data_IF_386780365875
#
_entry.id   IF_386780365875
#
_cell.length_a   1.000
_cell.length_b   1.000
_cell.length_c   1.000
_cell.angle_alpha   90.00
_cell.angle_beta   90.00
_cell.angle_gamma   90.00
#
_symmetry.space_group_name_H-M   'P 1'
#
loop_
_entity.id
_entity.type
_entity.pdbx_description
1 polymer ?
#
# COMPACT_ATOMS: atom_id res chain seq x y z
N UNK A 1 15.43 -6.33 7.92
CA UNK A 1 13.90 -6.34 7.81
C UNK A 1 13.47 -6.23 7.16
N UNK A 2 12.47 -6.29 6.31
CA UNK A 2 11.96 -5.96 4.63
C UNK A 2 10.39 -5.99 4.52
N UNK A 3 9.70 -4.66 4.27
CA UNK A 3 8.60 -4.47 4.04
C UNK A 3 8.22 -5.51 2.68
N UNK A 4 6.56 -6.12 3.38
CA UNK A 4 6.06 -6.93 1.97
C UNK A 4 4.58 -6.00 1.77
N UNK A 5 4.26 -6.27 0.51
CA UNK A 5 2.81 -6.19 0.34
C UNK A 5 2.27 -7.64 0.31
N UNK A 6 1.48 -7.68 0.92
CA UNK A 6 0.04 -9.02 1.15
C UNK A 6 -1.31 -8.24 0.73
N UNK A 7 -1.51 -9.36 -0.70
CA UNK A 7 -3.02 -9.00 -1.34
C UNK A 7 -3.73 -10.35 -0.80
N UNK A 8 -4.72 -10.09 -0.19
CA UNK A 8 -5.54 -11.12 0.26
C UNK A 8 -6.23 -11.91 -1.14
N UNK A 9 -6.85 -13.08 -0.67
CA UNK A 9 -7.71 -13.99 -2.53
C UNK A 9 -8.80 -13.69 -2.51
N UNK A 10 -9.55 -12.73 -1.77
CA UNK A 10 -10.80 -11.82 -1.86
C UNK A 10 -11.40 -12.54 -1.26
N UNK A 11 -11.78 -12.94 0.02
CA UNK A 11 -12.91 -13.22 0.52
C UNK A 11 -14.13 -12.38 1.23
N UNK A 12 -15.40 -13.04 1.24
CA UNK A 12 -16.39 -12.04 2.08
C UNK A 12 -16.04 -12.09 3.40
N UNK A 13 -15.82 -11.11 3.92
CA UNK A 13 -15.00 -10.68 5.73
C UNK A 13 -16.42 -10.11 5.78
N UNK A 14 -16.83 -9.87 7.10
CA UNK A 14 -17.28 -8.64 8.13
C UNK A 14 -15.99 -7.76 8.44
N UNK A 15 -16.70 -6.95 8.92
CA UNK A 15 -15.27 -5.96 9.69
C UNK A 15 -15.08 -6.61 10.78
N UNK A 16 -15.79 -7.23 11.38
CA UNK A 16 -15.44 -7.94 12.86
C UNK A 16 -14.23 -8.82 12.22
N UNK A 17 -14.75 -9.93 12.00
CA UNK A 17 -13.53 -11.09 11.05
C UNK A 17 -12.29 -10.51 10.73
N UNK A 18 -12.47 -9.39 9.95
CA UNK A 18 -11.52 -9.00 9.25
C UNK A 18 -10.27 -8.07 10.77
N UNK A 19 -11.13 -7.51 11.54
CA UNK A 19 -9.78 -6.72 12.74
C UNK A 19 -9.67 -8.28 13.80
N UNK A 20 -10.48 -9.07 13.51
CA UNK A 20 -9.39 -10.07 14.59
C UNK A 20 -8.38 -10.79 13.88
N UNK A 21 -8.51 -11.03 12.30
CA UNK A 21 -7.24 -11.27 11.54
C UNK A 21 -6.20 -10.00 11.70
N UNK A 22 -6.59 -9.13 12.17
CA UNK A 22 -5.20 -7.92 12.18
C UNK A 22 -4.77 -8.41 13.35
N UNK A 23 -5.93 -8.35 14.17
CA UNK A 23 -5.31 -8.57 15.79
C UNK A 23 -4.47 -9.88 15.69
N UNK A 24 -4.73 -10.73 15.34
CA UNK A 24 -3.49 -12.39 15.14
C UNK A 24 -2.45 -11.63 14.58
N UNK A 25 -2.43 -11.13 13.02
CA UNK A 25 -1.74 -10.88 12.49
C UNK A 25 -0.16 -9.69 13.09
N UNK A 26 -1.03 -9.01 13.65
CA UNK A 26 -0.19 -7.83 14.63
C UNK A 26 0.63 -8.69 15.35
N UNK A 27 -0.36 -9.15 16.26
CA UNK A 27 0.03 -10.17 17.40
C UNK A 27 1.26 -11.32 17.36
N UNK A 28 1.30 -12.09 16.27
CA UNK A 28 1.96 -12.93 15.32
C UNK A 28 3.53 -12.25 15.02
N UNK A 29 3.51 -10.94 14.14
CA UNK A 29 4.54 -10.26 13.36
C UNK A 29 5.27 -10.14 14.56
N UNK A 30 4.48 -9.76 15.91
CA UNK A 30 5.96 -9.23 16.81
C UNK A 30 6.35 -10.18 17.07
N UNK A 31 5.90 -11.08 17.60
CA UNK A 31 6.57 -11.98 18.13
C UNK A 31 7.56 -12.89 16.91
N UNK A 32 7.06 -12.59 15.57
CA UNK A 32 8.54 -13.33 14.94
C UNK A 32 9.27 -11.99 14.60
N UNK A 33 9.09 -10.74 15.45
CA UNK A 33 10.18 -9.22 15.14
C UNK A 33 9.62 -8.74 13.76
N UNK A 34 8.54 -8.89 13.41
CA UNK A 34 8.11 -8.13 12.18
C UNK A 34 6.61 -7.27 12.77
N UNK A 35 6.44 -6.56 12.10
CA UNK A 35 5.34 -5.70 12.41
C UNK A 35 4.13 -5.05 11.27
N UNK A 36 3.12 -5.09 11.77
CA UNK A 36 1.89 -5.02 10.73
C UNK A 36 1.92 -3.09 10.50
N UNK A 37 2.74 -2.45 9.34
CA UNK A 37 2.73 -1.06 9.39
C UNK A 37 1.44 -0.76 9.09
N UNK A 38 0.56 -1.49 7.99
CA UNK A 38 -0.76 -0.92 7.26
C UNK A 38 -1.77 -2.01 7.13
N UNK A 39 -2.68 -1.76 7.69
CA UNK A 39 -4.01 -2.93 6.91
C UNK A 39 -4.95 -1.87 6.33
N UNK A 40 -5.52 -2.13 4.74
CA UNK A 40 -6.42 -1.43 3.98
C UNK A 40 -7.22 -2.14 3.66
N UNK A 41 -8.36 -1.76 3.32
CA UNK A 41 -9.78 -2.34 2.49
C UNK A 41 -9.60 -1.79 1.61
N UNK A 42 -10.29 -2.17 0.77
CA UNK A 42 -11.17 -1.64 -0.46
C UNK A 42 -12.10 -1.55 -0.72
N UNK A 43 -12.86 -0.43 -0.70
CA UNK A 43 -14.09 -0.22 -0.35
C UNK A 43 -15.11 -0.99 -1.12
N UNK A 44 -14.81 -0.72 -2.89
CA UNK A 44 -15.45 -1.38 -3.60
C UNK A 44 -14.96 -2.71 -3.87
N UNK A 45 -14.47 -3.20 -4.44
CA UNK A 45 -13.88 -4.66 -4.12
C UNK A 45 -13.52 -5.32 -2.59
N UNK A 46 -13.42 -5.39 -1.84
CA UNK A 46 -13.28 -6.00 -0.59
C UNK A 46 -11.91 -6.72 -0.41
N UNK A 47 -11.08 -5.81 -1.40
CA UNK A 47 -9.71 -6.77 -1.24
C UNK A 47 -8.82 -5.79 0.25
N UNK A 48 -8.41 -6.80 0.93
CA UNK A 48 -6.84 -5.91 2.11
C UNK A 48 -5.79 -6.16 1.37
N UNK A 49 -5.46 -5.14 1.46
CA UNK A 49 -4.10 -4.64 1.56
C UNK A 49 -2.88 -4.42 2.64
N UNK A 50 -2.10 -5.63 3.14
CA UNK A 50 -1.53 -5.43 4.29
C UNK A 50 0.11 -5.07 3.59
N UNK A 51 0.91 -3.82 5.24
CA UNK A 51 1.94 -3.66 4.37
C UNK A 51 2.57 -4.09 5.90
N UNK A 52 3.62 -5.39 5.89
CA UNK A 52 3.76 -5.82 6.75
C UNK A 52 5.67 -5.90 6.99
N UNK A 53 6.14 -5.25 7.72
CA UNK A 53 7.92 -5.56 8.14
C UNK A 53 8.05 -6.67 8.71
N UNK A 54 8.90 -7.80 7.51
CA UNK A 54 9.32 -9.14 8.42
C UNK A 54 10.71 -8.98 8.22
N UNK A 55 11.00 -10.61 8.57
CA UNK A 55 12.71 -10.75 8.91
C UNK A 55 13.06 -11.29 7.13
N UNK A 56 12.00 -12.37 7.04
CA UNK A 56 12.13 -12.66 5.64
C UNK A 56 10.77 -12.96 5.09
N UNK A 57 10.29 -13.56 3.81
CA UNK A 57 9.33 -13.84 3.11
C UNK A 57 8.50 -15.14 4.06
N UNK A 58 9.65 -15.85 4.25
CA UNK A 58 9.34 -17.35 4.91
C UNK A 58 8.35 -17.40 6.36
N UNK A 59 9.19 -15.93 7.17
CA UNK A 59 8.40 -16.44 8.50
C UNK A 59 7.25 -15.29 8.41
N UNK A 60 6.92 -13.95 7.08
CA UNK A 60 5.86 -13.86 7.14
C UNK A 60 4.85 -15.10 6.48
N UNK A 61 4.96 -15.73 6.34
CA UNK A 61 3.98 -16.54 5.30
C UNK A 61 3.27 -17.79 6.45
N UNK A 62 4.49 -17.71 7.35
CA UNK A 62 3.76 -18.44 8.70
C UNK A 62 2.97 -17.82 9.36
N UNK A 63 3.40 -16.35 9.83
CA UNK A 63 2.44 -15.38 10.30
C UNK A 63 0.88 -15.32 9.51
N UNK A 64 1.01 -15.26 8.19
CA UNK A 64 -0.03 -15.33 7.69
C UNK A 64 -1.08 -16.42 8.18
N UNK A 65 -0.42 -17.68 7.34
CA UNK A 65 -1.02 -18.92 7.66
C UNK A 65 -1.67 -18.91 9.16
N UNK A 66 -1.43 -18.83 10.16
CA UNK A 66 -1.44 -18.59 11.61
C UNK A 66 -2.24 -17.86 11.83
N UNK A 67 -2.31 -17.11 11.51
CA UNK A 67 -3.35 -15.98 11.70
C UNK A 67 -4.56 -16.36 10.94
N UNK A 68 -5.07 -17.25 10.29
CA UNK A 68 -5.45 -17.79 9.42
C UNK A 68 -6.28 -17.07 7.66
N UNK A 69 -5.34 -16.25 7.48
CA UNK A 69 -5.43 -15.55 6.34
C UNK A 69 -4.64 -16.13 4.98
N UNK A 70 -5.63 -16.38 4.11
CA UNK A 70 -4.94 -16.80 2.75
C UNK A 70 -4.38 -15.44 2.16
N UNK A 71 -3.41 -15.36 1.16
CA UNK A 71 -3.19 -14.75 0.11
C UNK A 71 -3.21 -15.04 -1.49
N UNK A 72 -3.52 -13.80 -2.65
CA UNK A 72 -3.24 -13.60 -3.40
C UNK A 72 -1.50 -13.57 -4.09
N UNK A 73 -0.90 -12.65 -3.26
CA UNK A 73 0.16 -12.03 -3.35
C UNK A 73 0.74 -11.81 -2.20
N UNK A 74 2.07 -11.54 -2.41
CA UNK A 74 3.68 -11.38 -1.35
C UNK A 74 4.58 -11.01 -2.46
N UNK A 75 4.86 -9.66 -2.06
CA UNK A 75 5.92 -9.18 -2.50
C UNK A 75 6.68 -7.89 -1.66
N UNK A 76 7.89 -8.43 -1.87
CA UNK A 76 8.72 -7.14 -1.24
C UNK A 76 8.44 -5.58 -2.23
N UNK A 77 8.80 -4.53 -0.94
CA UNK A 77 8.66 -3.50 -1.20
C UNK A 77 9.85 -3.16 -0.59
N UNK A 78 9.37 -0.99 -0.97
CA UNK A 78 10.10 -0.24 -0.07
C UNK A 78 9.58 1.26 -0.20
N UNK A 79 9.23 1.58 0.77
CA UNK A 79 9.23 3.03 0.82
C UNK A 79 9.71 3.85 0.03
N UNK A 80 8.94 4.96 -1.06
CA UNK A 80 9.68 5.72 -1.45
C UNK A 80 9.72 6.88 -0.70
N UNK A 81 10.49 8.57 -0.11
CA UNK A 81 10.86 9.47 -0.32
C UNK A 81 10.26 9.98 1.23
N UNK A 82 9.92 9.32 2.15
CA UNK A 82 9.92 9.17 3.47
C UNK A 82 10.06 8.05 4.47
N UNK A 83 10.30 8.28 5.68
CA UNK A 83 10.12 7.03 6.67
C UNK A 83 9.24 6.31 7.11
N UNK A 84 8.95 5.20 7.76
CA UNK A 84 8.09 4.48 8.15
C UNK A 84 7.23 5.22 9.53
N UNK A 85 7.83 6.20 10.62
CA UNK A 85 7.48 6.73 11.33
C UNK A 85 6.03 7.79 10.81
N UNK A 86 6.47 8.37 9.66
CA UNK A 86 5.99 9.45 9.13
C UNK A 86 4.71 9.04 8.47
N UNK A 87 4.68 7.44 8.03
CA UNK A 87 3.49 6.98 7.71
C UNK A 87 2.89 6.33 8.92
N UNK A 88 3.05 5.89 9.61
CA UNK A 88 2.47 5.90 11.15
C UNK A 88 2.12 7.17 11.06
N UNK A 89 1.75 8.37 11.59
CA UNK A 89 1.84 9.14 11.91
C UNK A 89 0.54 9.96 10.72
N UNK A 90 0.30 9.53 9.77
CA UNK A 90 -0.36 10.24 8.41
C UNK A 90 -1.50 8.80 7.84
N UNK A 91 -1.35 7.51 7.89
CA UNK A 91 -1.87 6.89 7.79
C UNK A 91 -3.25 6.89 7.17
N UNK A 92 -3.66 7.18 8.41
CA UNK A 92 -5.22 7.34 8.33
C UNK A 92 -5.78 8.37 7.23
N UNK A 93 -4.75 9.44 6.50
CA UNK A 93 -5.56 10.58 5.74
C UNK A 93 -5.61 10.13 4.74
N UNK A 94 -5.19 8.85 4.52
CA UNK A 94 -5.00 8.44 3.06
C UNK A 94 -6.65 7.43 2.65
N UNK A 95 -7.37 7.98 1.62
CA UNK A 95 -8.93 7.49 1.78
C UNK A 95 -8.38 7.15 -0.09
N UNK A 96 -7.86 7.16 -0.77
CA UNK A 96 -7.66 6.33 -1.96
C UNK A 96 -6.29 5.59 -2.04
N UNK A 97 -6.26 4.69 -3.01
CA UNK A 97 -5.35 3.77 -3.28
C UNK A 97 -4.83 3.65 -4.97
N UNK A 98 -3.78 4.30 -5.47
CA UNK A 98 -3.38 3.97 -7.41
C UNK A 98 -2.90 3.05 -6.98
N UNK A 99 -3.22 2.01 -8.05
CA UNK A 99 -2.05 0.73 -8.44
C UNK A 99 -1.51 1.09 -9.90
N UNK A 100 0.00 1.19 -9.97
CA UNK A 100 0.19 1.37 -11.09
C UNK A 100 1.06 0.00 -11.43
N UNK A 101 0.57 -0.54 -12.86
CA UNK A 101 1.47 -1.91 -13.51
C UNK A 101 2.82 -1.43 -14.36
N UNK A 102 3.85 -1.04 -13.17
CA UNK A 102 5.26 -0.50 -13.77
C UNK A 102 5.69 -1.16 -15.16
N UNK A 103 5.67 -0.50 -16.11
CA UNK A 103 6.27 -1.18 -17.50
C UNK A 103 8.13 -1.99 -17.52
N UNK A 104 7.84 -2.77 -18.19
CA UNK A 104 9.29 -3.76 -18.29
C UNK A 104 10.53 -2.82 -18.65
N UNK A 105 11.52 -3.47 -17.87
CA UNK A 105 12.62 -2.12 -18.26
C UNK A 105 12.70 -1.13 -17.51
N UNK A 106 11.94 -0.72 -16.48
CA UNK A 106 12.19 0.29 -15.68
C UNK A 106 13.25 0.38 -15.03
N UNK A 107 13.97 1.40 -14.89
CA UNK A 107 14.90 1.28 -13.76
C UNK A 107 14.64 1.98 -12.37
N UNK A 108 15.03 1.42 -11.17
CA UNK A 108 14.61 2.47 -9.84
C UNK A 108 15.14 3.98 -9.46
N UNK A 109 16.62 3.75 -10.38
CA UNK A 109 16.86 5.15 -10.41
C UNK A 109 16.04 6.17 -11.60
N UNK A 110 15.67 5.63 -12.79
CA UNK A 110 14.96 6.03 -13.99
C UNK A 110 12.98 6.32 -12.85
N UNK A 111 12.82 5.44 -12.31
CA UNK A 111 11.75 5.90 -11.30
C UNK A 111 11.65 7.53 -10.60
N UNK A 112 12.84 7.32 -9.69
CA UNK A 112 13.40 8.52 -8.66
C UNK A 112 13.78 9.61 -9.58
N UNK A 113 14.00 9.70 -10.37
CA UNK A 113 14.44 10.66 -11.00
C UNK A 113 12.83 11.05 -11.68
N UNK A 114 12.31 10.63 -12.30
CA UNK A 114 11.02 11.03 -12.79
C UNK A 114 10.07 11.54 -11.83
N UNK A 115 10.28 10.41 -10.21
CA UNK A 115 9.12 11.15 -9.58
C UNK A 115 9.35 12.14 -8.52
N UNK A 116 10.68 12.84 -8.86
CA UNK A 116 11.45 14.40 -8.15
C UNK A 116 10.58 15.24 -9.42
N UNK A 117 11.09 14.93 -10.51
CA UNK A 117 10.64 16.26 -11.62
C UNK A 117 9.03 16.39 -11.36
N UNK A 118 8.66 15.28 -11.37
CA UNK A 118 6.76 14.87 -11.85
C UNK A 118 6.17 15.09 -10.31
N UNK A 119 6.91 15.61 -8.74
CA UNK A 119 6.18 15.86 -7.99
C UNK A 119 5.65 16.99 -7.45
N UNK A 120 6.38 18.03 -7.88
CA UNK A 120 6.30 19.29 -7.78
C UNK A 120 4.74 19.95 -8.31
N UNK A 121 4.62 19.22 -9.85
CA UNK A 121 3.56 19.47 -10.36
C UNK A 121 1.94 19.11 -9.61
N UNK A 122 1.80 18.33 -8.63
CA UNK A 122 0.59 18.49 -7.66
C UNK A 122 0.21 19.67 -6.93
N UNK A 123 1.10 20.69 -7.46
CA UNK A 123 0.52 22.09 -6.65
C UNK A 123 -0.40 22.21 -7.67
N UNK A 124 -0.82 22.05 -8.92
CA UNK A 124 -1.60 22.06 -9.22
C UNK A 124 -3.07 21.64 -9.41
N UNK A 125 -2.76 20.57 -8.68
CA UNK A 125 -4.31 19.96 -8.10
C UNK A 125 -4.54 20.04 -6.41
N UNK A 126 -4.48 21.21 -5.83
CA UNK A 126 -4.37 21.68 -4.66
C UNK A 126 -5.43 20.80 -3.23
N UNK A 127 -6.66 20.71 -3.99
CA UNK A 127 -7.54 19.52 -3.35
C UNK A 127 -6.91 18.21 -3.34
N UNK A 128 -6.03 17.63 -3.90
CA UNK A 128 -5.38 16.49 -3.55
C UNK A 128 -3.72 16.47 -2.71
N UNK A 129 -4.26 15.61 -1.52
CA UNK A 129 -2.72 15.60 -1.04
C UNK A 129 -2.18 14.39 -1.17
N UNK A 130 -1.26 14.24 -1.77
CA UNK A 130 0.21 12.77 -1.84
C UNK A 130 0.50 12.39 -0.54
N UNK A 131 -0.35 11.17 0.06
CA UNK A 131 0.34 10.77 1.30
C UNK A 131 1.88 9.94 1.15
N UNK A 132 1.45 9.06 0.51
CA UNK A 132 3.06 8.21 0.56
C UNK A 132 2.74 7.16 -1.18
N UNK A 133 3.93 6.32 -1.04
CA UNK A 133 4.39 5.36 -2.26
C UNK A 133 5.09 4.22 -1.90
N UNK A 134 4.79 2.89 -1.94
CA UNK A 134 5.59 1.89 -1.83
C UNK A 134 5.66 1.22 -3.21
N UNK A 135 6.79 0.82 -3.56
CA UNK A 135 7.32 0.24 -4.70
C UNK A 135 7.62 -1.28 -4.64
N UNK A 136 7.12 -2.14 -5.33
CA UNK A 136 7.58 -3.71 -5.37
C UNK A 136 9.05 -4.00 -6.11
N UNK A 137 9.93 -4.44 -5.22
CA UNK A 137 11.54 -4.68 -5.37
C UNK A 137 11.84 -5.02 -7.10
N UNK A 138 10.68 -5.79 -7.25
CA UNK A 138 10.73 -6.23 -8.73
C UNK A 138 10.20 -5.51 -9.27
N UNK A 139 10.06 -4.23 -9.37
CA UNK A 139 9.57 -3.32 -10.40
C UNK A 139 8.21 -3.60 -11.18
N UNK A 140 7.61 -4.42 -10.65
CA UNK A 140 6.18 -5.14 -11.03
C UNK A 140 4.87 -4.14 -11.08
N UNK A 141 4.95 -3.36 -9.95
CA UNK A 141 4.02 -2.51 -9.29
C UNK A 141 4.49 -1.56 -8.15
N UNK A 142 3.31 -0.45 -8.18
CA UNK A 142 3.50 0.73 -7.39
C UNK A 142 2.02 0.68 -6.35
N UNK A 143 2.57 1.15 -5.25
CA UNK A 143 0.94 1.57 -4.65
C UNK A 143 1.16 2.90 -4.44
N UNK A 144 -0.09 4.17 -5.05
CA UNK A 144 0.40 5.64 -3.98
C UNK A 144 -0.72 5.87 -3.82
N UNK A 145 -0.57 6.58 -2.27
CA UNK A 145 -2.20 6.58 -1.38
C UNK A 145 -2.23 8.48 -1.66
N UNK A 146 -3.43 8.50 -1.49
CA UNK A 146 -4.06 9.93 -1.69
C UNK A 146 -4.96 10.40 -0.38
N UNK A 147 -5.12 11.80 -0.07
CA UNK A 147 -5.95 12.36 0.80
C UNK A 147 -6.72 12.86 -0.36
N UNK A 148 -7.70 13.05 -0.79
CA UNK A 148 -8.80 13.44 -1.77
C UNK A 148 -10.65 13.89 -1.64
N UNK A 149 -10.81 14.85 -1.92
CA UNK A 149 -12.33 15.27 -1.75
C UNK A 149 -13.16 13.91 -2.72
N UNK A 150 -12.42 13.55 -4.15
CA UNK A 150 -12.93 12.33 -5.01
C UNK A 150 -12.32 11.69 -5.94
N UNK A 151 -12.37 10.60 -6.56
CA UNK A 151 -11.51 9.95 -7.83
C UNK A 151 -11.40 10.81 -8.61
N UNK A 152 -12.34 11.98 -8.80
CA UNK A 152 -11.68 12.74 -10.42
C UNK A 152 -10.61 13.24 -9.90
N UNK A 153 -10.69 13.97 -9.10
CA UNK A 153 -9.81 15.17 -8.07
C UNK A 153 -7.87 14.08 -8.38
N UNK A 154 -8.48 12.78 -7.80
CA UNK A 154 -7.02 11.97 -7.70
C UNK A 154 -6.65 11.66 -9.73
N UNK A 155 -7.57 11.23 -10.33
CA UNK A 155 -7.37 11.04 -11.86
C UNK A 155 -7.04 12.57 -12.61
N UNK A 156 -7.05 13.68 -11.85
CA UNK A 156 -6.68 14.98 -12.72
C UNK A 156 -4.87 15.26 -11.96
N UNK A 157 -4.68 14.35 -10.46
CA UNK A 157 -3.70 14.48 -9.85
C UNK A 157 -2.77 13.59 -10.85
N UNK A 158 -3.29 12.41 -11.18
CA UNK A 158 -2.13 11.35 -11.86
C UNK A 158 -1.97 11.98 -13.30
N UNK A 159 -3.00 12.48 -14.36
CA UNK A 159 -2.92 13.36 -15.11
C UNK A 159 -1.29 14.13 -15.16
N UNK A 160 -1.89 15.27 -14.38
CA UNK A 160 -0.67 16.44 -14.43
C UNK A 160 0.94 15.71 -14.13
N UNK A 161 0.99 14.54 -13.14
CA UNK A 161 2.18 13.96 -12.85
C UNK A 161 2.36 13.08 -14.22
N UNK A 162 1.37 13.28 -15.12
CA UNK A 162 1.62 11.91 -16.60
C UNK A 162 2.13 10.49 -15.97
N UNK A 163 1.31 9.94 -14.50
CA UNK A 163 1.49 8.67 -14.09
C UNK A 163 -0.01 7.83 -14.69
N UNK A 164 0.61 6.60 -15.08
CA UNK A 164 -0.80 5.51 -15.63
C UNK A 164 -1.17 5.15 -14.14
N UNK A 165 -2.80 4.88 -14.08
CA UNK A 165 -3.92 4.52 -13.24
C UNK A 165 -4.15 3.01 -13.90
N UNK A 166 -3.79 1.94 -13.43
CA UNK A 166 -4.26 0.44 -13.21
C UNK A 166 -5.54 0.23 -12.49
N UNK A 167 -5.47 0.84 -11.76
CA UNK A 167 -6.25 0.41 -10.71
C UNK A 167 -6.69 1.72 -10.10
N UNK A 168 -7.82 2.27 -9.07
CA UNK A 168 -8.09 3.34 -8.15
C UNK A 168 -9.51 3.00 -7.62
N UNK A 169 -8.89 3.04 -6.45
CA UNK A 169 -10.12 2.05 -5.23
C UNK A 169 -9.96 3.67 -3.85
N UNK A 170 -11.09 2.98 -3.52
CA UNK A 170 -11.34 4.15 -2.21
C UNK A 170 -11.06 3.24 -1.01
N UNK A 171 -10.10 3.56 -0.10
CA UNK A 171 -9.92 2.72 0.85
C UNK A 171 -10.17 3.50 2.72
N UNK A 172 -10.14 2.36 2.93
CA UNK A 172 -10.36 2.33 4.64
C UNK A 172 -8.99 1.89 5.36
N UNK A 173 -8.19 2.82 6.28
CA UNK A 173 -7.21 1.78 6.99
C UNK A 173 -8.18 1.60 8.37
N UNK A 174 -7.79 0.36 8.46
CA UNK A 174 -8.30 -0.57 9.54
C UNK A 174 -6.77 -1.12 10.54
N UNK A 175 -7.34 -1.12 11.90
CA UNK A 175 -6.67 -1.05 12.64
C UNK A 175 -6.57 -2.23 13.84
N UNK A 176 -5.41 -2.78 13.92
CA UNK A 176 -5.87 -3.98 14.88
C UNK A 176 -6.02 -3.34 16.66
#
# INVERSE_FOLDING_TARGET
MTLYLVEDDRQERTKEEVSEILERIATLASKSQGELIEALIGETEGRLFLIIKAIDRASLEQVLENAGLSWQLIKEMRLIGQDLATVRERKDKANYLVQWNLPPGLTMETYLQRKAEKTPLYAQVPEVSFERTYVCEDLSKCLCFYDSPDEAAVKRAREVVGAPIDSLTSIENIHP
#
